data_IF_941263155918
#
_entry.id   IF_941263155918
#
_cell.length_a   1.000
_cell.length_b   1.000
_cell.length_c   1.000
_cell.angle_alpha   90.00
_cell.angle_beta   90.00
_cell.angle_gamma   90.00
#
_symmetry.space_group_name_H-M   'P 1'
#
loop_
_entity.id
_entity.type
_entity.pdbx_description
1 polymer ?
#
# COMPACT_ATOMS: atom_id res chain seq x y z
N UNK A 1 1.68 -16.50 -19.32
CA UNK A 1 1.23 -15.94 -18.42
C UNK A 1 -0.42 -15.15 -19.16
N UNK A 2 -1.36 -16.22 -18.95
CA UNK A 2 -2.71 -15.30 -19.29
C UNK A 2 -3.20 -14.96 -18.08
N UNK A 3 -3.83 -13.50 -18.46
CA UNK A 3 -4.10 -12.46 -17.08
C UNK A 3 -5.25 -13.27 -16.35
N UNK A 4 -5.04 -13.08 -14.93
CA UNK A 4 -6.64 -13.71 -14.18
C UNK A 4 -7.72 -12.87 -14.80
N UNK A 5 -8.39 -12.59 -15.51
CA UNK A 5 -9.83 -12.15 -15.48
C UNK A 5 -10.50 -12.36 -14.61
N UNK A 6 -11.09 -11.02 -14.04
CA UNK A 6 -11.76 -11.27 -13.04
C UNK A 6 -13.33 -11.19 -12.83
N UNK A 7 -14.16 -12.68 -12.34
CA UNK A 7 -14.90 -13.68 -12.77
C UNK A 7 -16.03 -12.47 -12.12
N UNK A 8 -15.79 -12.00 -10.72
CA UNK A 8 -17.26 -10.90 -10.03
C UNK A 8 -17.49 -9.99 -11.78
N UNK A 9 -16.80 -9.75 -13.08
CA UNK A 9 -17.45 -8.87 -14.32
C UNK A 9 -18.16 -9.47 -15.11
N UNK A 10 -18.38 -10.67 -15.04
CA UNK A 10 -19.08 -11.99 -16.23
C UNK A 10 -19.59 -12.04 -15.34
N UNK A 11 -21.53 -12.41 -15.67
CA UNK A 11 -22.41 -13.23 -15.17
C UNK A 11 -22.28 -14.46 -15.90
N UNK A 12 -23.05 -15.65 -15.08
CA UNK A 12 -22.66 -16.93 -15.20
C UNK A 12 -22.59 -17.44 -16.31
N UNK A 13 -23.46 -16.96 -17.43
CA UNK A 13 -23.65 -17.39 -18.68
C UNK A 13 -22.19 -17.17 -19.45
N UNK A 14 -21.18 -16.07 -19.41
CA UNK A 14 -20.16 -15.65 -19.59
C UNK A 14 -19.51 -16.66 -19.26
N UNK A 15 -18.90 -16.90 -17.85
CA UNK A 15 -18.13 -17.74 -17.64
C UNK A 15 -18.31 -19.31 -17.89
N UNK A 16 -19.44 -19.64 -18.17
CA UNK A 16 -20.15 -20.84 -18.82
C UNK A 16 -19.48 -20.80 -20.31
N UNK A 17 -19.49 -19.77 -20.77
CA UNK A 17 -18.85 -20.29 -22.47
C UNK A 17 -17.69 -20.40 -22.03
N UNK A 18 -17.17 -19.52 -21.19
CA UNK A 18 -15.65 -19.38 -21.63
C UNK A 18 -14.79 -21.30 -21.00
N UNK A 19 -15.52 -21.55 -20.00
CA UNK A 19 -15.38 -23.10 -19.86
C UNK A 19 -15.88 -23.86 -20.72
N UNK A 20 -16.52 -23.80 -21.78
CA UNK A 20 -17.23 -24.73 -21.99
C UNK A 20 -16.23 -24.70 -23.57
N UNK A 21 -15.15 -24.00 -24.21
CA UNK A 21 -14.11 -23.70 -24.64
C UNK A 21 -12.54 -23.80 -24.05
N UNK A 22 -12.27 -23.95 -22.69
CA UNK A 22 -11.95 -24.06 -21.80
C UNK A 22 -12.13 -25.17 -20.98
N UNK A 23 -12.00 -26.45 -21.23
CA UNK A 23 -12.52 -27.32 -20.67
C UNK A 23 -11.39 -27.78 -18.61
N UNK A 24 -10.33 -27.20 -19.29
CA UNK A 24 -9.67 -27.14 -18.24
C UNK A 24 -9.27 -25.71 -17.53
N UNK A 25 -10.08 -25.02 -17.69
CA UNK A 25 -10.07 -23.77 -16.59
C UNK A 25 -10.82 -23.83 -15.31
N UNK A 26 -10.65 -23.91 -14.42
CA UNK A 26 -10.94 -24.10 -12.78
C UNK A 26 -12.23 -23.56 -12.50
N UNK A 27 -13.22 -24.20 -11.58
CA UNK A 27 -14.59 -23.94 -11.33
C UNK A 27 -14.47 -22.87 -10.77
N UNK A 28 -15.47 -22.01 -11.14
CA UNK A 28 -15.93 -20.88 -10.07
C UNK A 28 -16.05 -21.00 -8.99
N UNK A 29 -16.31 -21.86 -8.47
CA UNK A 29 -15.62 -22.12 -6.96
C UNK A 29 -14.18 -22.21 -6.44
N UNK A 30 -13.85 -23.15 -7.64
CA UNK A 30 -12.22 -22.94 -7.40
C UNK A 30 -11.45 -21.95 -7.29
N UNK A 31 -11.65 -21.28 -8.11
CA UNK A 31 -11.32 -19.51 -8.52
C UNK A 31 -11.76 -18.78 -7.21
N UNK A 32 -13.07 -19.02 -6.55
CA UNK A 32 -13.19 -17.94 -5.37
C UNK A 32 -12.37 -18.77 -4.34
N UNK A 33 -12.37 -19.75 -4.25
CA UNK A 33 -11.55 -20.43 -2.85
C UNK A 33 -9.99 -19.63 -3.34
N UNK A 34 -9.43 -19.90 -4.37
CA UNK A 34 -7.73 -19.44 -4.54
C UNK A 34 -7.52 -18.25 -4.20
N UNK A 35 -9.04 -17.18 -4.46
CA UNK A 35 -8.95 -15.60 -4.49
C UNK A 35 -9.08 -15.72 -2.40
N UNK A 36 -9.77 -16.22 -2.20
CA UNK A 36 -9.80 -16.38 -0.25
C UNK A 36 -8.81 -16.66 0.34
N UNK A 37 -8.17 -17.79 -0.74
CA UNK A 37 -6.68 -17.96 0.30
C UNK A 37 -5.43 -17.19 -0.09
N UNK A 38 -5.94 -16.88 -1.11
CA UNK A 38 -4.54 -15.35 -1.45
C UNK A 38 -4.76 -14.44 -0.53
N UNK A 39 -6.26 -13.85 0.04
CA UNK A 39 -6.24 -13.02 0.83
C UNK A 39 -6.10 -13.26 1.91
N UNK A 40 -5.91 -14.61 2.76
CA UNK A 40 -6.16 -14.85 4.35
C UNK A 40 -4.42 -14.99 3.99
N UNK A 41 -3.88 -15.31 2.92
CA UNK A 41 -2.37 -15.44 3.32
C UNK A 41 -1.21 -13.86 3.76
N UNK A 42 -2.69 -13.28 2.34
CA UNK A 42 -1.71 -11.76 2.83
C UNK A 42 -1.64 -10.84 3.59
N UNK A 43 -3.17 -11.37 4.55
CA UNK A 43 -3.24 -11.08 5.81
C UNK A 43 -2.42 -11.04 7.37
N UNK A 44 -2.22 -12.80 6.88
CA UNK A 44 -1.22 -13.63 7.82
C UNK A 44 -0.23 -13.21 7.39
N UNK A 45 0.74 -12.83 6.28
CA UNK A 45 1.79 -12.29 6.16
C UNK A 45 1.67 -11.20 6.59
N UNK A 46 1.01 -9.90 7.22
CA UNK A 46 1.31 -8.85 7.61
C UNK A 46 1.38 -8.77 8.92
N UNK A 47 0.32 -9.93 9.93
CA UNK A 47 1.06 -10.10 10.59
C UNK A 47 1.47 -10.50 11.35
N UNK A 48 2.26 -11.74 10.31
CA UNK A 48 3.53 -12.36 10.84
C UNK A 48 4.91 -11.00 10.96
N UNK A 49 4.51 -10.49 9.72
CA UNK A 49 5.47 -9.11 9.89
C UNK A 49 5.63 -8.34 10.62
N UNK A 50 4.62 -7.80 11.12
CA UNK A 50 4.67 -6.98 12.09
C UNK A 50 3.13 -7.33 13.07
N UNK A 51 3.09 -7.71 14.35
CA UNK A 51 2.41 -8.34 14.95
C UNK A 51 1.06 -7.33 15.93
N UNK A 52 1.94 -5.87 15.54
CA UNK A 52 1.30 -4.92 16.37
C UNK A 52 -0.01 -4.34 15.32
N UNK A 53 0.27 -4.87 13.82
CA UNK A 53 -0.67 -4.12 12.42
C UNK A 53 -1.81 -5.38 13.18
N UNK A 54 -1.80 -6.34 13.57
CA UNK A 54 -3.44 -6.95 13.53
C UNK A 54 -4.39 -6.80 13.62
N UNK A 55 -4.87 -5.28 14.24
CA UNK A 55 -6.11 -4.86 14.25
C UNK A 55 -6.99 -4.14 13.49
N UNK A 56 -5.26 -4.09 12.18
CA UNK A 56 -5.43 -3.20 11.06
C UNK A 56 -5.08 -3.95 9.82
N UNK A 57 -4.76 -5.38 9.91
CA UNK A 57 -4.47 -6.57 8.41
C UNK A 57 -5.32 -6.34 7.66
N UNK A 58 -6.92 -6.56 7.96
CA UNK A 58 -7.58 -6.55 6.23
C UNK A 58 -8.04 -4.76 5.71
N UNK A 59 -8.07 -3.71 6.47
CA UNK A 59 -8.00 -2.65 5.99
C UNK A 59 -6.91 -2.31 5.10
N UNK A 60 -5.26 -2.62 5.33
CA UNK A 60 -4.42 -2.75 4.86
C UNK A 60 -4.17 -3.53 3.57
N UNK A 61 -4.54 -4.93 3.99
CA UNK A 61 -5.04 -5.47 2.70
C UNK A 61 -5.60 -5.20 1.66
N UNK A 62 -6.96 -4.92 2.26
CA UNK A 62 -7.68 -3.83 0.86
C UNK A 62 -7.52 -2.56 0.46
N UNK A 63 -6.76 -1.89 0.81
CA UNK A 63 -6.16 -0.89 0.98
C UNK A 63 -5.16 -1.19 -0.47
N UNK A 64 -4.20 -2.32 -0.17
CA UNK A 64 -3.22 -2.30 -1.08
C UNK A 64 -3.94 -3.48 -2.57
N UNK A 65 -5.08 -4.07 -2.36
CA UNK A 65 -5.64 -4.94 -3.28
C UNK A 65 -6.03 -3.21 -4.37
N UNK A 66 -7.15 -2.69 -3.26
CA UNK A 66 -8.14 -1.52 -4.03
C UNK A 66 -7.09 -0.63 -5.01
N UNK A 67 -5.80 -0.18 -4.23
CA UNK A 67 -5.12 0.74 -5.03
C UNK A 67 -3.76 0.13 -6.44
N UNK A 68 -3.87 -1.17 -5.96
CA UNK A 68 -3.17 -1.41 -6.97
C UNK A 68 -1.43 -1.77 -6.16
N UNK A 69 -1.17 -1.30 -4.80
CA UNK A 69 0.41 -1.60 -4.62
C UNK A 69 0.63 -2.94 -4.10
N UNK A 70 1.99 -3.10 -4.60
CA UNK A 70 2.33 -4.44 -4.23
C UNK A 70 2.80 -4.99 -2.70
N UNK A 71 2.25 -6.15 -2.63
CA UNK A 71 2.38 -6.36 -1.36
C UNK A 71 2.95 -6.05 -0.41
N UNK A 72 2.42 -5.93 0.66
CA UNK A 72 3.40 -5.59 2.21
C UNK A 72 3.97 -3.95 2.17
N UNK A 73 4.40 -3.55 0.89
CA UNK A 73 4.11 -1.89 0.65
C UNK A 73 3.65 -1.15 1.70
N UNK A 74 2.42 -1.43 1.68
CA UNK A 74 1.63 -0.52 2.32
C UNK A 74 2.24 -0.34 3.97
N UNK A 75 2.13 -1.86 4.53
CA UNK A 75 1.98 -2.88 5.82
C UNK A 75 3.54 -2.30 6.50
N UNK A 76 4.79 -1.85 5.85
CA UNK A 76 5.70 -1.68 6.01
C UNK A 76 5.80 -0.42 6.12
N UNK A 77 5.03 0.75 5.14
CA UNK A 77 5.37 1.96 5.05
C UNK A 77 4.68 2.35 6.29
N UNK A 78 3.45 2.18 6.95
CA UNK A 78 2.76 2.39 8.10
C UNK A 78 3.04 2.00 9.46
N UNK A 79 4.15 0.66 8.97
CA UNK A 79 5.49 0.20 10.12
C UNK A 79 6.69 1.54 10.34
N UNK A 80 6.40 1.79 9.07
CA UNK A 80 7.85 2.94 9.14
C UNK A 80 7.53 4.36 9.85
N UNK A 81 6.04 4.74 9.78
CA UNK A 81 5.66 5.82 9.72
C UNK A 81 5.28 5.87 11.69
N UNK A 82 4.49 5.01 11.91
CA UNK A 82 4.16 5.08 12.81
C UNK A 82 4.45 4.02 14.22
N UNK A 83 5.11 2.98 13.31
CA UNK A 83 5.62 1.24 14.24
C UNK A 83 4.27 1.01 14.80
N UNK A 84 3.12 1.09 14.85
CA UNK A 84 1.86 0.70 14.84
C UNK A 84 1.67 0.79 16.53
N UNK A 85 2.40 1.95 16.92
CA UNK A 85 1.94 2.44 18.22
C UNK A 85 0.83 2.78 18.36
N UNK A 86 -0.22 2.37 19.55
CA UNK A 86 -1.07 3.00 19.71
C UNK A 86 -1.25 4.57 20.35
N UNK A 87 -0.13 5.15 20.79
CA UNK A 87 -0.53 6.72 21.30
C UNK A 87 0.10 7.56 19.99
N UNK A 88 0.85 7.11 19.32
CA UNK A 88 1.16 7.40 17.88
C UNK A 88 -0.27 7.46 17.04
N UNK A 89 -0.95 6.02 17.22
CA UNK A 89 -2.27 5.91 15.84
C UNK A 89 -3.82 7.17 16.60
N UNK A 90 -3.18 7.14 17.69
CA UNK A 90 -4.44 7.94 18.44
C UNK A 90 -3.78 9.49 18.88
N UNK A 91 -2.92 9.80 17.61
CA UNK A 91 -2.45 11.31 17.94
C UNK A 91 -2.69 11.92 19.26
N UNK A 92 -2.09 11.12 20.34
CA UNK A 92 -1.88 11.42 21.79
C UNK A 92 0.08 12.10 21.78
N UNK A 93 0.60 10.90 20.70
CA UNK A 93 2.03 11.46 20.44
C UNK A 93 1.76 11.80 19.33
N UNK A 94 2.77 12.78 18.83
CA UNK A 94 2.59 13.49 17.81
C UNK A 94 3.96 13.80 17.24
N UNK A 95 4.42 13.64 15.93
CA UNK A 95 5.88 14.37 15.75
C UNK A 95 6.42 15.19 16.27
N UNK A 96 7.62 15.70 15.79
CA UNK A 96 8.26 17.16 16.55
C UNK A 96 7.26 17.87 15.02
N UNK A 97 7.19 17.66 14.04
CA UNK A 97 7.13 18.67 12.80
C UNK A 97 5.32 18.73 12.69
N UNK A 98 4.01 17.70 13.24
CA UNK A 98 2.85 17.55 13.58
C UNK A 98 2.47 16.86 12.42
N UNK A 99 3.23 15.78 12.31
CA UNK A 99 2.49 14.73 11.91
C UNK A 99 1.73 13.75 12.61
N UNK A 100 0.62 13.15 12.26
CA UNK A 100 -0.15 12.65 13.32
C UNK A 100 -1.03 10.63 13.07
N UNK A 101 -1.34 10.50 13.05
CA UNK A 101 -1.60 9.14 12.73
C UNK A 101 -0.91 7.85 12.22
N UNK A 102 -1.54 6.76 12.10
CA UNK A 102 -1.02 5.49 11.68
C UNK A 102 -0.06 6.28 10.46
N UNK A 103 -0.47 6.99 9.49
CA UNK A 103 0.57 7.41 8.44
C UNK A 103 1.43 8.52 8.43
N UNK A 104 0.94 8.83 9.64
CA UNK A 104 2.00 10.22 9.62
C UNK A 104 2.04 11.64 8.89
N UNK A 105 0.23 11.89 8.40
CA UNK A 105 0.25 12.24 7.88
C UNK A 105 0.35 14.10 8.22
N UNK A 106 0.76 15.11 7.37
CA UNK A 106 0.86 15.94 7.95
C UNK A 106 -0.55 17.66 7.87
N UNK A 107 -1.08 17.85 8.97
CA UNK A 107 -2.51 18.23 8.53
C UNK A 107 -2.69 18.57 7.29
N UNK A 108 -1.71 19.36 6.66
CA UNK A 108 -2.26 20.15 5.12
C UNK A 108 -2.27 19.13 3.62
N UNK A 109 -1.51 17.92 4.53
CA UNK A 109 -1.68 16.74 3.31
C UNK A 109 -3.10 15.49 3.84
N UNK A 110 -3.14 15.53 5.09
CA UNK A 110 -4.61 15.17 5.51
C UNK A 110 -5.90 15.76 5.27
N UNK A 111 -5.99 17.38 4.72
CA UNK A 111 -6.91 18.16 4.59
C UNK A 111 -7.33 17.81 2.90
N UNK A 112 -5.93 17.71 2.42
CA UNK A 112 -6.00 17.58 1.15
C UNK A 112 -6.64 16.40 0.32
N UNK A 113 -6.22 15.40 1.27
CA UNK A 113 -6.85 14.26 0.67
C UNK A 113 -8.51 13.96 1.35
N UNK A 114 -8.66 14.54 2.53
CA UNK A 114 -9.95 14.42 3.01
C UNK A 114 -10.03 13.16 3.74
N UNK A 115 -8.78 12.80 4.46
CA UNK A 115 -8.41 11.87 5.92
C UNK A 115 -8.67 12.62 7.04
N UNK A 116 -9.53 11.58 8.03
CA UNK A 116 -9.03 11.74 9.15
C UNK A 116 -7.77 11.10 9.78
N UNK A 117 -6.82 11.85 10.09
CA UNK A 117 -5.33 11.50 10.25
C UNK A 117 -5.51 10.63 11.42
N UNK A 118 -6.47 11.00 12.84
CA UNK A 118 -6.74 10.03 13.55
C UNK A 118 -7.70 9.21 14.29
N UNK A 119 -8.02 8.85 12.63
CA UNK A 119 -8.75 7.49 12.67
C UNK A 119 -7.78 6.56 11.52
N UNK A 120 -7.98 5.27 12.14
CA UNK A 120 -6.46 4.80 11.51
C UNK A 120 -7.61 3.83 10.02
N UNK A 121 -8.73 3.74 10.00
CA UNK A 121 -9.13 3.51 8.62
C UNK A 121 -9.38 4.37 8.03
N UNK A 122 -9.58 5.57 7.91
CA UNK A 122 -9.15 6.69 7.00
C UNK A 122 -8.34 6.34 6.20
N UNK A 123 -7.22 6.90 7.44
CA UNK A 123 -6.12 6.99 7.32
C UNK A 123 -5.28 5.84 6.52
N UNK A 124 -5.54 4.78 6.58
CA UNK A 124 -5.14 3.37 5.74
C UNK A 124 -5.42 3.90 4.50
N UNK A 125 -6.56 3.88 4.29
CA UNK A 125 -7.58 4.24 2.72
C UNK A 125 -6.76 5.28 2.55
N UNK A 126 -6.46 5.85 2.88
CA UNK A 126 -5.97 7.61 2.28
C UNK A 126 -4.48 7.18 1.90
N UNK A 127 -3.36 6.71 3.10
CA UNK A 127 -2.21 6.08 2.68
C UNK A 127 -2.09 5.59 1.44
N UNK A 128 -3.31 4.51 1.08
CA UNK A 128 -2.86 3.79 -0.24
C UNK A 128 -3.35 4.33 -1.31
N UNK A 129 -4.29 5.24 -1.28
CA UNK A 129 -5.04 6.28 -2.21
C UNK A 129 -4.25 7.30 -2.27
N UNK A 130 -2.93 7.64 -1.60
CA UNK A 130 -1.42 9.03 -1.94
C UNK A 130 -0.36 8.30 -2.55
N UNK A 131 -0.62 6.80 -2.04
CA UNK A 131 0.60 6.37 -2.40
C UNK A 131 1.02 5.64 -3.76
N UNK A 132 -0.63 5.54 -4.39
CA UNK A 132 -1.36 5.26 -5.52
C UNK A 132 -0.86 6.36 -6.52
N UNK A 133 -1.53 7.88 -6.06
CA UNK A 133 -1.22 8.90 -6.53
C UNK A 133 0.38 9.43 -7.27
N UNK A 134 1.26 9.13 -6.19
CA UNK A 134 2.15 9.12 -6.29
C UNK A 134 2.87 8.50 -7.33
N UNK A 135 2.73 6.86 -7.23
CA UNK A 135 3.13 6.21 -8.31
C UNK A 135 2.71 6.65 -9.87
N UNK A 136 1.56 7.24 -10.01
CA UNK A 136 0.68 7.81 -11.05
C UNK A 136 1.46 8.74 -11.42
N UNK A 137 2.33 9.47 -10.54
CA UNK A 137 2.74 10.65 -10.85
C UNK A 137 4.41 10.30 -11.44
N UNK A 138 5.03 9.41 -10.95
CA UNK A 138 6.69 8.66 -10.86
C UNK A 138 6.49 7.62 -11.58
N UNK A 139 5.45 6.78 -11.89
CA UNK A 139 6.07 5.36 -12.65
C UNK A 139 6.42 4.36 -12.19
N UNK A 140 7.21 4.70 -10.82
CA UNK A 140 7.69 3.28 -10.36
C UNK A 140 7.36 3.95 -8.57
N UNK A 141 8.01 2.52 -7.76
CA UNK A 141 7.11 2.75 -6.41
C UNK A 141 8.15 2.71 -5.53
N UNK A 142 9.69 3.00 -5.46
CA UNK A 142 11.40 3.42 -5.28
C UNK A 142 10.51 5.03 -5.27
N UNK A 143 10.59 5.79 -6.47
CA UNK A 143 10.34 7.16 -6.20
C UNK A 143 9.00 7.98 -5.67
N UNK A 144 7.73 6.90 -5.64
CA UNK A 144 6.33 6.84 -5.04
C UNK A 144 6.75 6.84 -3.59
N UNK A 145 7.24 6.07 -2.91
CA UNK A 145 7.73 6.34 -1.49
C UNK A 145 8.50 6.87 -1.18
N UNK A 146 9.69 7.53 -1.94
CA UNK A 146 10.54 8.63 -1.83
C UNK A 146 9.45 9.53 -1.61
N UNK A 147 8.74 9.91 -2.21
CA UNK A 147 7.93 11.30 -2.58
C UNK A 147 7.28 11.20 -1.50
N UNK A 148 6.49 10.26 -1.10
CA UNK A 148 5.51 9.84 0.33
C UNK A 148 6.34 10.60 1.51
N UNK A 149 7.67 10.07 1.88
CA UNK A 149 8.42 10.78 2.96
C UNK A 149 9.34 11.92 2.43
N UNK A 150 9.78 12.42 1.35
CA UNK A 150 10.39 13.34 1.55
C UNK A 150 9.81 14.72 1.04
N UNK A 151 8.38 14.21 0.31
CA UNK A 151 7.70 15.15 -0.56
C UNK A 151 7.78 15.35 -2.11
N UNK A 152 6.77 14.99 -3.21
CA UNK A 152 7.24 15.40 -4.49
C UNK A 152 7.86 16.12 -4.74
N UNK A 153 7.53 17.40 -4.41
CA UNK A 153 8.26 18.53 -4.52
C UNK A 153 9.76 18.41 -4.90
N UNK A 154 10.22 17.57 -3.85
CA UNK A 154 11.88 17.83 -3.65
C UNK A 154 12.23 16.26 -4.78
N UNK A 155 11.35 14.95 -4.66
CA UNK A 155 11.83 13.96 -5.69
C UNK A 155 11.82 14.82 -7.23
N UNK A 156 10.78 15.36 -7.07
CA UNK A 156 10.86 16.14 -8.96
C UNK A 156 11.89 17.31 -9.21
N UNK A 157 12.01 18.09 -8.31
CA UNK A 157 13.05 18.95 -8.05
C UNK A 157 14.80 18.88 -8.17
N UNK A 158 14.56 17.71 -7.32
CA UNK A 158 16.06 17.31 -6.68
C UNK A 158 16.65 16.08 -7.57
N UNK A 159 15.76 15.20 -7.50
CA UNK A 159 16.15 13.53 -8.45
C UNK A 159 16.75 12.37 -6.95
N UNK A 160 16.51 11.18 -7.39
CA UNK A 160 16.35 10.68 -6.48
C UNK A 160 17.75 10.67 -5.69
N UNK A 161 18.95 11.25 -6.67
CA UNK A 161 20.40 11.11 -6.08
C UNK A 161 20.56 11.91 -4.79
N UNK A 162 19.75 13.16 -4.73
CA UNK A 162 20.15 14.17 -3.60
C UNK A 162 19.03 13.68 -2.17
N UNK A 163 18.37 12.60 -2.36
CA UNK A 163 17.51 12.57 -1.37
C UNK A 163 18.42 12.03 -0.17
N UNK A 164 17.88 12.85 0.98
CA UNK A 164 18.46 12.19 2.57
C UNK A 164 18.71 10.79 2.98
N UNK A 165 19.62 10.47 3.64
CA UNK A 165 19.96 9.22 4.10
C UNK A 165 18.60 8.33 4.88
N UNK A 166 17.93 9.06 5.25
CA UNK A 166 16.83 9.02 5.89
C UNK A 166 15.81 8.43 4.67
N UNK A 167 15.36 9.17 3.42
CA UNK A 167 15.22 8.66 2.72
C UNK A 167 15.05 7.66 1.62
N UNK A 168 16.49 7.35 1.89
CA UNK A 168 17.14 6.37 1.37
C UNK A 168 17.02 5.30 2.03
N UNK A 169 16.87 5.01 3.21
CA UNK A 169 16.81 3.91 4.59
C UNK A 169 15.37 4.08 4.34
N UNK A 170 14.52 4.54 4.03
CA UNK A 170 12.67 4.48 4.17
C UNK A 170 12.53 3.51 3.09
N UNK A 171 13.38 4.11 1.51
CA UNK A 171 12.60 3.38 0.76
C UNK A 171 13.72 1.69 0.41
N UNK A 172 14.57 1.83 1.18
CA UNK A 172 15.02 0.13 0.97
C UNK A 172 14.40 -0.80 2.28
N UNK A 173 13.73 -0.20 3.46
CA UNK A 173 12.95 -0.58 4.50
C UNK A 173 11.97 -1.22 3.48
N UNK A 174 11.33 -0.45 2.69
CA UNK A 174 9.99 -0.67 2.20
C UNK A 174 10.18 -1.68 0.89
N UNK A 175 10.58 -1.20 -0.03
CA UNK A 175 10.64 -1.55 -1.58
C UNK A 175 12.16 -2.46 -1.47
N UNK A 176 12.93 -2.63 -0.42
CA UNK A 176 14.13 -3.80 -0.66
C UNK A 176 15.30 -2.82 -1.70
N UNK A 177 15.16 -1.92 -2.40
CA UNK A 177 16.19 -1.31 -3.35
C UNK A 177 16.64 0.00 -2.59
N UNK A 178 17.96 0.03 -2.69
CA UNK A 178 19.00 1.53 -2.63
C UNK A 178 18.55 2.50 -3.90
N UNK A 179 17.91 3.81 -4.20
CA UNK A 179 17.54 4.69 -4.78
C UNK A 179 18.44 5.22 -5.14
N UNK A 180 19.79 5.49 -4.56
CA UNK A 180 20.55 6.46 -5.51
C UNK A 180 21.34 5.42 -6.52
N UNK A 181 21.57 3.82 -6.28
CA UNK A 181 21.70 2.64 -7.48
C UNK A 181 20.74 2.73 -8.18
N UNK A 182 19.68 3.35 -8.41
CA UNK A 182 18.45 3.08 -9.23
C UNK A 182 18.28 4.10 -10.92
N UNK A 183 19.28 5.74 -10.20
CA UNK A 183 19.85 6.38 -11.11
C UNK A 183 20.48 6.69 -12.15
N UNK A 184 19.84 5.60 -13.06
CA UNK A 184 21.03 5.78 -14.01
C UNK A 184 20.04 6.13 -15.89
#
# INVERSE_FOLDING_TARGET
MLPLIPIAIFGTAVYGLYRYFNPAAPSAADTLSSIEQSASDIVQNITDLFPKAAPYQDAIAGAQDKYGIPSNYLAKLLNAESSYDPAIISGQRKSPVGAVGIAQFMPATAAELGVNPTDPMSAIDGAGRYLSQLYAQFGNWPEAIAAYNWGSGNVTKKGLSKAPAETVNYVQKIAGVDIRQTGG
#
